data_IF_527948121483
#
_entry.id   IF_527948121483
#
_cell.length_a   1.000
_cell.length_b   1.000
_cell.length_c   1.000
_cell.angle_alpha   90.00
_cell.angle_beta   90.00
_cell.angle_gamma   90.00
#
_symmetry.space_group_name_H-M   'P 1'
#
loop_
_entity.id
_entity.type
_entity.pdbx_description
1 polymer ?
#
# COMPACT_ATOMS: atom_id res chain seq x y z
N UNK A 1 -11.58 -27.05 -2.40
CA UNK A 1 -11.33 -26.68 -3.85
C UNK A 1 -12.28 -26.04 -4.37
N UNK A 2 -13.50 -26.00 -4.34
CA UNK A 2 -14.30 -25.05 -4.83
C UNK A 2 -14.21 -23.93 -4.83
N UNK A 3 -13.61 -23.76 -3.24
CA UNK A 3 -13.20 -21.89 -3.04
C UNK A 3 -12.16 -21.40 -4.09
N UNK A 4 -11.08 -21.98 -4.28
CA UNK A 4 -10.23 -21.94 -5.10
C UNK A 4 -10.58 -21.26 -6.77
N UNK A 5 -11.17 -22.33 -7.32
CA UNK A 5 -11.72 -22.24 -8.40
C UNK A 5 -12.69 -20.67 -8.99
N UNK A 6 -13.27 -20.69 -7.95
CA UNK A 6 -14.22 -19.28 -7.61
C UNK A 6 -13.41 -18.25 -7.71
N UNK A 7 -12.54 -17.98 -6.45
CA UNK A 7 -11.34 -16.84 -6.53
C UNK A 7 -10.44 -16.39 -7.95
N UNK A 8 -10.11 -17.90 -8.30
CA UNK A 8 -9.33 -17.51 -9.50
C UNK A 8 -10.45 -17.01 -11.14
N UNK A 9 -11.66 -17.35 -10.72
CA UNK A 9 -12.25 -16.71 -11.85
C UNK A 9 -12.94 -15.68 -11.77
N UNK A 10 -12.48 -14.94 -10.44
CA UNK A 10 -12.87 -13.54 -9.81
C UNK A 10 -11.33 -12.54 -10.22
N UNK A 11 -10.28 -13.46 -10.45
CA UNK A 11 -8.96 -12.77 -10.78
C UNK A 11 -8.69 -12.48 -12.12
N UNK A 12 -9.14 -13.40 -13.10
CA UNK A 12 -9.26 -14.17 -13.95
C UNK A 12 -9.99 -12.27 -14.79
N UNK A 13 -11.55 -12.36 -14.40
CA UNK A 13 -12.81 -11.19 -14.71
C UNK A 13 -11.71 -9.90 -14.27
N UNK A 14 -10.80 -9.53 -13.29
CA UNK A 14 -10.46 -8.58 -12.77
C UNK A 14 -9.58 -7.85 -14.07
N UNK A 15 -9.25 -8.74 -14.37
CA UNK A 15 -7.89 -8.74 -15.23
C UNK A 15 -6.31 -8.87 -14.98
N UNK A 16 -6.35 -9.56 -13.35
CA UNK A 16 -5.04 -9.73 -12.74
C UNK A 16 -4.27 -10.37 -13.79
N UNK A 17 -4.38 -11.47 -14.46
CA UNK A 17 -3.50 -11.89 -15.53
C UNK A 17 -2.81 -10.84 -16.40
N UNK A 18 -3.14 -9.91 -17.06
CA UNK A 18 -2.61 -9.44 -17.72
C UNK A 18 -1.07 -8.74 -16.76
N UNK A 19 0.20 -8.71 -17.80
CA UNK A 19 1.64 -8.02 -17.19
C UNK A 19 1.88 -7.36 -18.56
N UNK A 20 3.01 -6.57 -18.43
CA UNK A 20 3.74 -5.82 -18.67
C UNK A 20 4.33 -5.74 -20.56
N UNK A 21 4.59 -5.50 -21.80
CA UNK A 21 4.89 -5.61 -22.52
C UNK A 21 6.45 -6.25 -22.28
N UNK A 22 6.75 -7.51 -23.64
CA UNK A 22 7.64 -8.13 -23.20
C UNK A 22 8.99 -7.18 -23.63
N UNK A 23 8.87 -6.15 -24.10
CA UNK A 23 10.03 -5.17 -24.37
C UNK A 23 10.36 -5.11 -22.63
N UNK A 24 9.78 -4.77 -22.04
CA UNK A 24 10.05 -4.27 -20.41
C UNK A 24 10.25 -5.34 -18.89
N UNK A 25 9.81 -6.56 -19.72
CA UNK A 25 9.48 -7.40 -18.41
C UNK A 25 11.21 -7.83 -17.83
N UNK A 26 11.08 -8.44 -16.49
CA UNK A 26 12.14 -8.85 -15.80
C UNK A 26 12.29 -10.35 -15.56
N UNK A 27 13.56 -10.96 -16.08
CA UNK A 27 13.70 -12.17 -16.64
C UNK A 27 13.19 -13.15 -14.84
N UNK A 28 13.91 -12.11 -13.53
CA UNK A 28 13.47 -13.12 -12.10
C UNK A 28 11.58 -13.22 -12.66
N UNK A 29 10.99 -12.77 -13.38
CA UNK A 29 9.22 -13.18 -13.40
C UNK A 29 9.33 -14.35 -14.03
N UNK A 30 10.08 -14.91 -14.78
CA UNK A 30 10.46 -15.97 -15.70
C UNK A 30 9.25 -17.18 -14.79
N UNK A 31 8.98 -17.41 -13.62
CA UNK A 31 8.57 -18.33 -12.96
C UNK A 31 7.01 -18.44 -12.91
N UNK A 32 6.85 -16.69 -12.90
CA UNK A 32 5.28 -16.39 -12.85
C UNK A 32 4.44 -16.03 -14.11
N UNK A 33 5.03 -16.28 -15.21
CA UNK A 33 4.85 -16.20 -16.53
C UNK A 33 4.40 -17.36 -16.85
N UNK A 34 2.90 -17.47 -17.40
CA UNK A 34 2.19 -18.81 -18.17
C UNK A 34 2.55 -18.34 -19.43
N UNK A 35 2.15 -17.53 -20.61
CA UNK A 35 2.47 -17.36 -21.87
C UNK A 35 2.97 -15.98 -22.17
N UNK A 36 2.96 -15.83 -23.39
CA UNK A 36 3.17 -14.52 -24.15
C UNK A 36 1.75 -14.55 -25.06
N UNK A 37 1.00 -13.18 -25.11
CA UNK A 37 0.32 -13.33 -26.23
C UNK A 37 0.22 -11.84 -26.48
N UNK A 38 0.43 -11.68 -27.61
CA UNK A 38 0.45 -10.34 -28.84
C UNK A 38 1.31 -9.38 -28.11
N UNK A 39 2.08 -9.85 -27.76
CA UNK A 39 3.52 -9.23 -27.35
C UNK A 39 3.23 -8.63 -25.46
N UNK A 40 2.97 -9.05 -25.01
CA UNK A 40 2.25 -9.03 -23.82
C UNK A 40 2.15 -10.40 -22.80
N UNK A 41 2.97 -10.44 -22.14
CA UNK A 41 3.07 -11.30 -20.42
C UNK A 41 1.78 -11.40 -20.24
N UNK A 42 1.57 -12.87 -19.63
CA UNK A 42 0.11 -13.45 -19.35
C UNK A 42 0.79 -14.04 -18.12
N UNK A 43 0.25 -13.47 -16.44
CA UNK A 43 0.78 -14.17 -15.26
C UNK A 43 0.11 -15.35 -15.31
N UNK A 44 0.89 -16.20 -14.21
CA UNK A 44 -0.41 -17.87 -13.69
C UNK A 44 -0.70 -17.46 -12.88
N UNK A 45 -2.04 -17.33 -12.39
CA UNK A 45 -3.33 -17.23 -11.82
C UNK A 45 -3.11 -18.21 -10.99
N UNK A 46 -2.70 -19.48 -10.78
CA UNK A 46 -2.45 -20.47 -9.86
C UNK A 46 -1.72 -19.93 -9.26
N UNK A 47 -0.48 -19.78 -9.42
CA UNK A 47 0.73 -18.97 -8.72
C UNK A 47 -0.13 -18.08 -8.07
N UNK A 48 -1.01 -16.68 -8.97
CA UNK A 48 -1.56 -15.69 -7.73
C UNK A 48 -2.24 -15.87 -6.87
N UNK A 49 -2.88 -17.36 -6.47
CA UNK A 49 -3.62 -17.68 -5.66
C UNK A 49 -3.13 -18.08 -4.63
N UNK A 50 -1.77 -18.86 -4.76
CA UNK A 50 -0.79 -19.24 -3.76
C UNK A 50 -0.32 -18.38 -3.18
N UNK A 51 0.09 -16.93 -3.96
CA UNK A 51 1.16 -16.14 -3.25
C UNK A 51 0.02 -15.28 -2.58
N UNK A 52 -1.36 -15.30 -2.75
CA UNK A 52 -2.15 -14.26 -1.98
C UNK A 52 -2.75 -14.67 -0.79
N UNK A 53 -2.90 -16.46 -0.85
CA UNK A 53 -2.73 -16.50 0.09
C UNK A 53 -2.22 -16.71 0.85
N UNK A 54 -1.02 -17.00 1.04
CA UNK A 54 0.26 -17.09 1.73
C UNK A 54 0.41 -15.94 2.67
N UNK A 55 0.18 -14.83 1.68
CA UNK A 55 0.46 -13.11 1.83
C UNK A 55 -0.74 -12.47 2.90
N UNK A 56 -1.79 -13.24 2.63
CA UNK A 56 -2.88 -13.54 3.77
C UNK A 56 -3.13 -14.12 4.94
N UNK A 57 -2.23 -15.19 4.64
CA UNK A 57 -2.51 -15.83 6.25
C UNK A 57 -1.07 -15.00 6.92
N UNK A 58 0.05 -14.56 6.23
CA UNK A 58 0.78 -13.53 7.29
C UNK A 58 0.65 -12.11 7.49
N UNK A 59 -0.23 -11.48 6.62
CA UNK A 59 -1.07 -10.07 7.27
C UNK A 59 -1.87 -10.41 8.32
N UNK A 60 -2.45 -11.61 8.15
CA UNK A 60 -3.63 -11.88 9.20
C UNK A 60 -2.64 -11.89 10.75
N UNK A 61 -1.88 -12.79 10.84
CA UNK A 61 -1.05 -13.25 11.57
C UNK A 61 -0.38 -12.31 12.37
N UNK A 62 0.19 -10.74 11.74
CA UNK A 62 0.75 -9.46 11.68
C UNK A 62 -0.53 -9.22 12.71
N UNK A 63 -1.61 -9.00 12.29
CA UNK A 63 -2.96 -8.36 12.53
C UNK A 63 -3.39 -8.59 14.04
N UNK A 64 -3.32 -9.93 14.16
CA UNK A 64 -3.75 -10.60 15.22
C UNK A 64 -2.70 -10.14 16.41
N UNK A 65 -1.84 -10.10 16.12
CA UNK A 65 -0.68 -9.54 17.17
C UNK A 65 -0.47 -7.86 17.32
N UNK A 66 -1.53 -7.54 16.83
CA UNK A 66 -1.79 -5.79 17.42
C UNK A 66 -0.93 -5.08 16.62
N UNK A 67 0.22 -5.68 15.91
CA UNK A 67 0.47 -4.49 15.10
C UNK A 67 0.17 -4.21 13.80
N UNK A 68 0.55 -2.76 13.38
CA UNK A 68 0.33 -2.26 12.32
C UNK A 68 1.24 -2.37 10.89
N UNK A 69 0.26 -2.70 9.46
CA UNK A 69 0.84 -3.14 8.53
C UNK A 69 0.30 -1.39 7.72
N UNK A 70 1.76 -0.66 7.10
CA UNK A 70 1.11 0.23 6.43
C UNK A 70 1.11 0.05 4.96
N UNK A 71 0.17 0.37 4.11
CA UNK A 71 -0.22 0.40 3.22
C UNK A 71 -0.02 1.65 2.33
N UNK A 72 1.05 1.15 1.08
CA UNK A 72 1.55 2.07 0.25
C UNK A 72 1.15 1.92 -1.36
N UNK A 73 0.55 2.98 -1.67
CA UNK A 73 0.06 2.94 -3.44
C UNK A 73 -0.04 4.41 -3.70
N UNK A 74 0.43 5.41 -4.52
CA UNK A 74 0.92 6.56 -4.77
C UNK A 74 0.11 6.37 -6.18
N UNK A 75 0.15 5.51 -7.17
CA UNK A 75 -0.60 5.12 -8.40
C UNK A 75 -1.97 5.32 -8.18
N UNK A 76 -1.92 6.36 -9.19
CA UNK A 76 -3.26 7.10 -9.42
C UNK A 76 -4.72 5.72 -9.43
N UNK A 77 -4.67 4.70 -9.85
CA UNK A 77 -5.26 3.85 -10.25
C UNK A 77 -5.46 3.25 -8.53
N UNK A 78 -4.56 2.93 -7.92
CA UNK A 78 -4.29 2.20 -6.51
C UNK A 78 -4.88 3.26 -5.25
N UNK A 79 -4.47 4.68 -5.55
CA UNK A 79 -4.97 5.65 -4.36
C UNK A 79 -6.40 5.37 -3.79
N UNK A 80 -7.76 5.55 -4.11
CA UNK A 80 -8.64 5.22 -3.51
C UNK A 80 -9.18 4.11 -2.94
N UNK A 81 -8.79 3.01 -3.43
CA UNK A 81 -8.77 1.47 -2.62
C UNK A 81 -7.97 1.60 -1.67
N UNK A 82 -6.68 1.58 -1.67
CA UNK A 82 -5.64 1.92 -0.55
C UNK A 82 -6.15 2.61 0.37
N UNK A 83 -6.71 3.91 0.06
CA UNK A 83 -7.07 4.80 1.07
C UNK A 83 -8.67 3.99 1.76
N UNK A 84 -9.43 3.69 1.50
CA UNK A 84 -10.65 2.76 1.49
C UNK A 84 -10.41 2.08 2.23
N UNK A 85 -9.88 1.24 1.89
CA UNK A 85 -9.43 -0.79 2.51
C UNK A 85 -8.50 -0.15 3.63
N UNK A 86 -7.39 0.52 3.40
CA UNK A 86 -6.90 0.71 5.13
C UNK A 86 -7.49 1.03 5.97
N UNK A 87 -8.54 2.49 5.55
CA UNK A 87 -9.54 2.73 6.75
C UNK A 87 -10.56 1.77 7.34
N UNK A 88 -11.08 1.40 6.46
CA UNK A 88 -11.66 0.06 6.73
C UNK A 88 -11.14 -1.11 8.06
N UNK A 89 -9.98 -1.21 7.80
CA UNK A 89 -9.53 -1.98 9.26
C UNK A 89 -8.25 -1.33 9.32
N UNK A 90 -8.74 0.04 10.05
CA UNK A 90 -8.01 1.13 10.81
C UNK A 90 -6.39 1.09 10.82
N UNK A 91 -5.54 0.64 9.56
CA UNK A 91 -4.44 0.23 9.42
C UNK A 91 -3.95 1.92 9.00
N UNK A 92 -2.48 2.29 8.85
CA UNK A 92 -1.92 3.43 8.18
C UNK A 92 -1.96 3.46 6.83
N UNK A 93 -1.79 4.29 5.68
CA UNK A 93 -1.67 4.18 4.63
C UNK A 93 -1.16 5.30 3.92
N UNK A 94 -0.30 5.44 2.83
CA UNK A 94 0.04 6.52 2.42
C UNK A 94 0.02 6.00 0.80
N UNK A 95 -1.02 7.43 0.11
CA UNK A 95 -1.72 7.13 -1.30
C UNK A 95 -1.27 8.36 -2.07
N UNK A 96 -1.11 9.89 -1.53
CA UNK A 96 -0.57 10.52 -2.29
C UNK A 96 1.24 11.15 -2.64
N UNK A 97 1.64 10.85 -1.93
CA UNK A 97 3.44 10.60 -2.28
C UNK A 97 4.10 9.87 -1.02
N UNK A 98 5.02 9.35 -1.27
CA UNK A 98 5.76 8.67 -0.30
C UNK A 98 6.88 9.94 0.12
N UNK A 99 7.08 10.35 1.16
CA UNK A 99 8.49 11.34 1.38
C UNK A 99 9.75 10.43 2.12
N UNK A 100 11.07 10.95 1.07
CA UNK A 100 11.76 10.64 1.21
C UNK A 100 12.61 10.47 2.75
N UNK A 101 12.38 9.21 3.53
CA UNK A 101 13.19 9.35 4.91
C UNK A 101 11.82 9.09 5.80
N UNK A 102 10.29 8.52 5.53
CA UNK A 102 9.35 8.32 6.24
C UNK A 102 9.34 7.16 6.88
N UNK A 103 10.03 6.10 6.82
CA UNK A 103 10.64 5.41 7.96
C UNK A 103 12.01 5.31 8.57
N UNK A 104 12.57 5.69 7.51
CA UNK A 104 14.40 5.72 8.42
C UNK A 104 14.65 6.81 9.21
N UNK A 105 13.45 8.24 8.60
CA UNK A 105 13.81 9.42 9.71
C UNK A 105 12.62 9.53 10.32
N UNK A 106 11.70 8.48 11.20
CA UNK A 106 9.97 8.48 11.22
C UNK A 106 10.24 9.55 12.24
N UNK A 107 11.25 10.02 13.33
CA UNK A 107 11.43 11.36 14.73
C UNK A 107 11.08 12.35 13.89
N UNK A 108 11.69 12.76 13.10
CA UNK A 108 11.65 13.55 11.91
C UNK A 108 9.94 13.79 11.36
N UNK A 109 9.52 12.79 10.93
CA UNK A 109 7.68 12.57 10.14
C UNK A 109 6.97 12.72 11.23
N UNK A 110 7.21 12.32 12.68
CA UNK A 110 6.02 12.36 13.60
C UNK A 110 6.44 13.93 14.11
N UNK A 111 7.35 14.66 14.28
CA UNK A 111 7.54 16.32 14.43
C UNK A 111 6.40 17.06 13.12
N UNK A 112 6.49 16.40 12.21
CA UNK A 112 5.47 17.22 10.87
C UNK A 112 4.50 16.98 11.77
N UNK A 113 3.69 15.51 11.95
CA UNK A 113 2.66 14.95 12.21
C UNK A 113 1.93 15.98 13.06
N UNK A 114 2.84 16.13 14.45
CA UNK A 114 2.37 16.47 15.67
C UNK A 114 2.24 18.16 15.40
N UNK A 115 3.24 18.68 14.53
CA UNK A 115 3.19 20.01 13.82
C UNK A 115 1.57 20.13 13.01
N UNK A 116 1.47 19.75 12.48
CA UNK A 116 -0.06 19.41 11.32
C UNK A 116 -1.26 19.32 13.03
N UNK A 117 -1.14 18.52 13.68
CA UNK A 117 -2.26 18.32 14.87
C UNK A 117 -2.27 19.79 15.35
N UNK A 118 -0.98 20.02 16.08
CA UNK A 118 -1.10 21.50 17.04
C UNK A 118 -2.09 22.31 15.55
N UNK A 119 -1.47 22.89 14.71
CA UNK A 119 -2.47 23.68 13.86
C UNK A 119 -3.95 23.49 13.75
N UNK A 120 -4.34 22.52 13.71
CA UNK A 120 -5.83 21.17 13.91
C UNK A 120 -6.36 21.83 15.01
N UNK A 121 -5.30 21.70 15.86
CA UNK A 121 -6.23 21.84 17.14
C UNK A 121 -6.00 23.42 17.83
N UNK A 122 -5.32 24.28 17.54
CA UNK A 122 -5.45 26.06 17.23
C UNK A 122 -5.98 26.32 16.56
N UNK A 123 -6.81 25.51 15.18
CA UNK A 123 -7.74 26.20 14.75
C UNK A 123 -9.61 25.97 14.79
N UNK A 124 -9.28 24.92 15.73
CA UNK A 124 -10.47 24.50 16.38
C UNK A 124 -10.98 25.23 17.77
N UNK A 125 -10.04 25.88 18.39
CA UNK A 125 -10.21 25.83 20.20
C UNK A 125 -10.17 27.61 19.95
N UNK A 126 -10.27 28.28 19.03
CA UNK A 126 -10.62 29.72 18.60
C UNK A 126 -9.45 30.76 19.24
N UNK A 127 -8.51 29.85 19.21
CA UNK A 127 -7.18 30.55 20.36
C UNK A 127 -6.49 31.61 18.78
N UNK A 128 -7.01 31.83 17.43
CA UNK A 128 -6.80 32.68 16.66
C UNK A 128 -7.41 33.67 16.30
N UNK A 129 -7.95 34.83 17.27
CA UNK A 129 -8.79 35.83 17.60
C UNK A 129 -7.85 36.57 17.54
N UNK A 130 -6.57 36.82 17.90
CA UNK A 130 -4.98 37.35 17.79
C UNK A 130 -4.24 37.54 16.37
N UNK A 131 -4.41 36.37 15.88
CA UNK A 131 -3.78 36.39 14.37
C UNK A 131 -4.75 36.94 13.44
N UNK A 132 -3.58 37.60 12.17
CA UNK A 132 -4.28 38.52 11.10
C UNK A 132 -5.04 37.18 10.25
N UNK A 133 -6.48 37.95 9.80
CA UNK A 133 -6.84 36.48 9.14
C UNK A 133 -6.18 36.38 7.71
N UNK A 134 -4.65 37.03 7.08
CA UNK A 134 -4.16 36.36 5.93
C UNK A 134 -3.21 35.24 6.59
N UNK A 135 -2.80 35.43 7.70
CA UNK A 135 -1.63 34.40 8.44
C UNK A 135 -2.67 32.68 8.67
N UNK A 136 -3.68 33.44 9.33
CA UNK A 136 -4.95 31.96 9.31
C UNK A 136 -4.83 31.31 8.27
N UNK A 137 -4.84 32.10 6.94
CA UNK A 137 -5.58 31.13 5.55
C UNK A 137 -4.24 30.69 5.31
N UNK A 138 -2.80 31.18 5.04
CA UNK A 138 -1.69 30.66 5.18
C UNK A 138 -1.51 29.06 6.12
N UNK A 139 -1.70 29.16 7.11
CA UNK A 139 -2.00 27.98 8.41
C UNK A 139 -2.67 27.17 7.85
N UNK A 140 -3.89 27.47 7.51
CA UNK A 140 -5.37 26.65 6.75
C UNK A 140 -4.32 25.80 5.96
N UNK A 141 -4.17 26.68 4.88
CA UNK A 141 -3.32 26.00 3.52
C UNK A 141 -2.04 25.06 3.67
N UNK A 142 -1.46 25.58 4.82
CA UNK A 142 -0.51 24.35 5.35
C UNK A 142 -0.65 23.42 5.57
N UNK A 143 -1.93 23.30 7.04
CA UNK A 143 -2.31 22.27 7.35
C UNK A 143 -2.58 21.11 6.53
N UNK A 144 -3.81 21.82 4.95
CA UNK A 144 -4.26 20.90 4.12
C UNK A 144 -3.04 20.22 3.29
N UNK A 145 -1.89 20.94 3.00
CA UNK A 145 -0.91 20.29 2.72
C UNK A 145 -0.48 19.11 3.11
N UNK A 146 -0.27 19.54 4.12
CA UNK A 146 0.29 18.29 4.98
C UNK A 146 -0.81 17.01 5.47
N UNK A 147 -1.95 17.57 5.71
CA UNK A 147 -2.73 16.33 5.85
C UNK A 147 -3.15 15.36 4.42
N UNK A 148 -2.86 15.90 3.55
CA UNK A 148 -2.76 14.83 2.05
C UNK A 148 -1.84 14.24 2.35
N UNK A 149 -0.54 14.39 2.61
CA UNK A 149 0.75 13.62 2.91
C UNK A 149 0.93 12.83 3.81
N UNK A 150 0.74 13.26 5.39
CA UNK A 150 0.63 12.56 6.54
C UNK A 150 -0.59 12.24 7.50
N UNK A 151 -1.52 12.53 7.11
CA UNK A 151 -2.65 12.25 6.90
C UNK A 151 -3.11 10.58 7.54
N UNK A 152 -3.24 9.85 6.65
CA UNK A 152 -2.74 8.28 6.61
C UNK A 152 -1.86 7.88 7.95
N UNK A 153 -0.63 8.56 7.88
CA UNK A 153 0.18 8.06 9.31
C UNK A 153 0.26 9.14 10.11
N UNK A 154 -1.15 9.67 10.67
CA UNK A 154 -1.20 10.71 11.60
C UNK A 154 -1.67 9.89 13.54
N UNK A 155 -2.08 8.20 12.97
CA UNK A 155 -2.39 7.80 13.80
C UNK A 155 -0.96 6.98 14.14
N UNK A 156 0.11 6.35 13.51
CA UNK A 156 0.90 5.99 13.75
C UNK A 156 1.84 6.25 14.93
N UNK A 157 2.33 5.69 15.78
CA UNK A 157 2.94 5.79 17.16
C UNK A 157 4.66 5.38 16.63
N UNK A 158 4.87 4.37 16.23
CA UNK A 158 5.87 3.50 16.02
C UNK A 158 6.18 3.27 14.84
N UNK A 159 7.00 2.82 14.26
CA UNK A 159 7.53 2.30 12.94
C UNK A 159 7.06 1.05 12.75
N UNK A 160 5.98 0.77 11.46
CA UNK A 160 4.75 -0.50 11.17
C UNK A 160 5.79 -1.72 11.36
N UNK A 161 4.99 -2.84 11.78
CA UNK A 161 5.69 -4.25 11.75
C UNK A 161 5.91 -4.55 10.02
N UNK A 162 5.07 -4.20 9.21
CA UNK A 162 5.08 -4.74 7.59
C UNK A 162 4.31 -3.07 7.20
N UNK A 163 4.82 -3.75 5.87
CA UNK A 163 4.69 -2.57 4.60
C UNK A 163 3.90 -3.43 3.36
N UNK A 164 2.90 -3.44 3.07
CA UNK A 164 2.61 -3.47 2.30
C UNK A 164 2.19 -2.01 0.43
N UNK A 165 2.63 -2.83 -0.45
CA UNK A 165 3.25 -1.87 -1.61
C UNK A 165 2.38 -2.33 -2.91
N UNK A 166 1.85 -1.20 -3.30
CA UNK A 166 1.25 -1.60 -4.55
C UNK A 166 1.77 -1.08 -5.72
N UNK A 167 2.60 -1.82 -6.73
CA UNK A 167 3.58 -1.37 -7.55
C UNK A 167 4.95 -1.26 -6.92
N UNK A 168 5.90 -2.44 -7.21
CA UNK A 168 6.93 -2.12 -6.08
C UNK A 168 8.30 -1.43 -6.93
N UNK A 169 7.89 -1.26 -8.41
CA UNK A 169 9.10 -0.29 -8.98
C UNK A 169 8.09 0.77 -8.93
N UNK A 170 6.98 1.53 -8.87
CA UNK A 170 6.70 2.62 -8.85
C UNK A 170 7.29 3.40 -7.17
N UNK A 171 6.90 2.53 -6.14
CA UNK A 171 7.26 2.81 -4.31
C UNK A 171 8.62 2.14 -4.57
N UNK A 172 9.63 1.59 -5.29
CA UNK A 172 10.88 1.67 -4.55
C UNK A 172 11.86 2.19 -3.49
N UNK A 173 11.58 3.43 -3.37
CA UNK A 173 11.96 4.57 -2.27
C UNK A 173 11.50 4.05 -0.66
N UNK A 174 10.10 3.49 -0.72
CA UNK A 174 8.98 2.85 0.59
C UNK A 174 9.91 1.84 0.67
N UNK A 175 9.99 0.52 -0.69
CA UNK A 175 10.66 -0.75 -0.20
C UNK A 175 12.10 -0.17 0.37
N UNK A 176 12.97 0.42 -0.62
CA UNK A 176 14.48 0.27 -0.06
C UNK A 176 14.34 0.80 1.75
N UNK A 177 13.61 1.98 2.23
CA UNK A 177 13.85 2.07 3.60
C UNK A 177 12.70 1.18 4.61
N UNK A 178 11.83 0.04 3.69
CA UNK A 178 11.43 -0.81 4.33
C UNK A 178 12.58 -2.04 4.51
N UNK A 179 13.37 -2.43 3.76
CA UNK A 179 14.76 -3.39 3.76
C UNK A 179 15.35 -2.86 4.75
N UNK A 180 16.07 -1.26 4.33
CA UNK A 180 16.91 -1.16 5.60
C UNK A 180 16.59 -0.60 6.97
N UNK A 181 15.61 -0.67 7.41
CA UNK A 181 14.57 -1.35 8.92
C UNK A 181 14.82 -3.03 9.21
N UNK A 182 15.04 -3.45 8.25
CA UNK A 182 14.19 -5.21 8.11
C UNK A 182 12.96 -4.99 8.77
N UNK A 183 11.73 -4.48 7.65
CA UNK A 183 10.44 -4.74 8.14
C UNK A 183 9.89 -5.32 6.80
N UNK A 184 8.64 -6.42 7.51
CA UNK A 184 8.55 -7.34 6.06
C UNK A 184 7.90 -6.74 5.57
N UNK A 185 7.91 -7.11 3.96
CA UNK A 185 7.63 -6.36 2.93
C UNK A 185 6.66 -7.32 2.06
N UNK A 186 5.60 -6.65 1.89
CA UNK A 186 4.21 -7.65 0.70
C UNK A 186 4.38 -6.36 -0.47
N UNK A 187 4.17 -6.92 -1.76
CA UNK A 187 3.98 -6.46 -2.93
C UNK A 187 3.34 -6.84 -3.62
N UNK A 188 2.53 -5.98 -4.69
CA UNK A 188 1.95 -6.55 -6.28
C UNK A 188 2.85 -6.35 -6.92
N UNK A 189 3.53 -6.98 -7.63
CA UNK A 189 4.76 -7.70 -8.62
C UNK A 189 4.26 -7.76 -10.20
N UNK A 190 3.93 -6.51 -10.64
CA UNK A 190 3.73 -6.71 -12.59
C UNK A 190 5.04 -7.76 -13.32
N UNK A 191 5.27 -8.18 -14.33
CA UNK A 191 5.87 -8.57 -14.96
C UNK A 191 7.37 -8.03 -15.32
N UNK A 192 7.29 -6.65 -14.64
CA UNK A 192 8.11 -5.66 -15.23
C UNK A 192 9.59 -4.99 -14.12
N UNK A 193 8.97 -6.06 -12.53
CA UNK A 193 9.67 -5.77 -11.21
C UNK A 193 10.22 -7.18 -11.06
N UNK A 194 11.20 -6.94 -10.26
CA UNK A 194 12.16 -8.16 -9.33
C UNK A 194 11.11 -8.49 -8.45
N UNK A 195 10.49 -9.90 -8.46
CA UNK A 195 9.82 -10.51 -7.14
C UNK A 195 10.83 -11.19 -5.81
N UNK A 196 12.48 -10.91 -5.91
CA UNK A 196 13.18 -10.77 -5.29
C UNK A 196 13.03 -10.19 -4.28
N UNK A 197 12.37 -8.65 -4.19
CA UNK A 197 12.87 -7.31 -3.83
C UNK A 197 11.74 -7.28 -2.85
N UNK A 198 11.26 -8.37 -2.71
CA UNK A 198 9.76 -8.15 -1.13
C UNK A 198 9.76 -9.86 -0.98
N UNK A 199 9.48 -10.08 0.51
CA UNK A 199 9.73 -10.96 0.89
C UNK A 199 8.57 -12.17 0.64
N UNK A 200 6.90 -11.50 0.81
CA UNK A 200 6.17 -11.93 -0.09
C UNK A 200 5.37 -10.82 -1.30
N UNK A 201 6.01 -11.65 -2.80
CA UNK A 201 5.42 -11.19 -3.49
C UNK A 201 4.02 -11.63 -4.69
N UNK A 202 3.10 -11.12 -4.71
CA UNK A 202 1.80 -11.50 -5.69
C UNK A 202 2.18 -10.96 -7.00
N UNK A 203 2.29 -11.77 -7.77
CA UNK A 203 2.53 -11.63 -9.14
C UNK A 203 0.58 -11.29 -9.68
N UNK A 204 0.57 -9.69 -9.91
CA UNK A 204 -0.89 -9.53 -10.30
C UNK A 204 0.03 -8.04 -11.14
N UNK A 205 -1.44 -7.78 -11.97
CA UNK A 205 -1.55 -6.85 -13.05
C UNK A 205 -2.14 -5.23 -11.79
N UNK A 206 -0.67 -4.35 -11.80
CA UNK A 206 -1.01 -3.23 -10.99
C UNK A 206 -1.61 -2.20 -11.87
N UNK A 207 -1.81 -2.23 -12.92
CA UNK A 207 -2.17 -1.26 -13.75
C UNK A 207 -3.76 -0.63 -13.68
N UNK A 208 -4.39 -2.47 -13.85
CA UNK A 208 -6.09 -2.35 -13.77
C UNK A 208 -6.55 -2.20 -12.25
N UNK A 209 -7.30 -1.07 -12.43
CA UNK A 209 -8.35 -0.36 -10.92
C UNK A 209 -8.75 -1.95 -9.99
N UNK A 210 -9.46 -2.71 -11.29
CA UNK A 210 -10.40 -4.17 -11.13
C UNK A 210 -9.21 -5.26 -10.23
N UNK A 211 -8.71 -5.11 -10.86
CA UNK A 211 -7.41 -6.14 -10.25
C UNK A 211 -6.26 -5.39 -8.78
N UNK A 212 -6.24 -4.20 -8.99
CA UNK A 212 -5.54 -3.93 -7.61
C UNK A 212 -6.86 -4.14 -6.57
N UNK A 213 -8.20 -3.61 -6.29
CA UNK A 213 -8.98 -3.39 -5.84
C UNK A 213 -9.51 -5.06 -5.25
N UNK A 214 -9.50 -6.32 -6.13
CA UNK A 214 -9.79 -7.42 -5.82
C UNK A 214 -8.45 -8.20 -4.64
N UNK A 215 -7.23 -7.95 -4.99
CA UNK A 215 -6.39 -8.41 -4.56
C UNK A 215 -6.24 -7.27 -2.52
N UNK A 216 -6.54 -6.09 -3.08
CA UNK A 216 -6.19 -5.56 -1.87
C UNK A 216 -7.55 -5.51 -0.85
N UNK A 217 -8.78 -5.96 -1.46
CA UNK A 217 -10.26 -6.09 -0.42
C UNK A 217 -9.78 -7.57 -0.46
N UNK A 218 -9.37 -8.45 -0.52
CA UNK A 218 -8.99 -10.11 -0.29
C UNK A 218 -8.20 -9.84 1.31
N UNK A 219 -6.80 -9.25 0.88
CA UNK A 219 -5.93 -9.08 1.77
C UNK A 219 -6.47 -7.83 3.16
N UNK A 220 -7.20 -7.46 3.00
CA UNK A 220 -8.11 -6.37 3.86
C UNK A 220 -8.95 -7.22 4.95
N UNK A 221 -9.88 -8.39 3.92
CA UNK A 221 -10.60 -9.02 4.64
C UNK A 221 -9.83 -10.18 5.76
N UNK A 222 -8.28 -10.39 5.01
CA UNK A 222 -7.63 -11.36 6.07
C UNK A 222 -7.41 -10.60 7.07
N UNK A 223 -7.14 -9.49 7.25
CA UNK A 223 -6.74 -8.90 8.39
C UNK A 223 -7.73 -8.50 9.59
N UNK A 224 -8.85 -7.93 8.73
CA UNK A 224 -10.26 -7.82 9.63
C UNK A 224 -10.45 -9.36 10.22
N UNK A 225 -10.40 -10.15 9.92
CA UNK A 225 -10.18 -11.65 10.45
C UNK A 225 -9.34 -11.72 11.13
N UNK A 226 -8.07 -11.09 11.26
CA UNK A 226 -6.94 -11.62 12.27
C UNK A 226 -7.35 -10.48 13.08
N UNK A 227 -7.80 -9.43 13.27
CA UNK A 227 -7.99 -8.23 14.62
C UNK A 227 -9.45 -8.72 15.22
N UNK A 228 -9.95 -9.70 14.66
CA UNK A 228 -11.62 -10.06 15.26
C UNK A 228 -11.27 -11.43 16.06
N UNK A 229 -10.18 -11.98 15.88
CA UNK A 229 -9.81 -12.94 16.94
C UNK A 229 -8.95 -12.35 17.68
#
# INVERSE_FOLDING_TARGET
MENNTSLQQQLLEAGVHFGHLKKKWNPKMLPYIFAEKKGIHIIDLNKTVECLQETAAAMKQIARSGKKILFVGTKKQAKDIVNECARRVNMPFVTERWLGGMLTNFNTVRKSVKKMQSIEKMLGDGSFDSITKKERLTLSRDKDKMEKVLGGIAQLGRVPAALFIVDIGHEHIALAEAKRLGISTFGIVDTNCDPNKVDFAIPANDDATKSIAIIVNYLTAAIAEGLAE
#
